data_IF_595950533843
#
_entry.id   IF_595950533843
#
_cell.length_a   1.000
_cell.length_b   1.000
_cell.length_c   1.000
_cell.angle_alpha   90.00
_cell.angle_beta   90.00
_cell.angle_gamma   90.00
#
_symmetry.space_group_name_H-M   'P 1'
#
loop_
_entity.id
_entity.type
_entity.pdbx_description
1 polymer ?
#
# COMPACT_ATOMS: atom_id res chain seq x y z
N UNK A 1 14.92 -9.79 -12.44
CA UNK A 1 13.75 -8.78 -12.23
C UNK A 1 14.63 -7.35 -11.50
N UNK A 2 15.50 -7.51 -10.96
CA UNK A 2 16.35 -6.09 -11.53
C UNK A 2 16.31 -5.12 -12.17
N UNK A 3 17.07 -5.21 -13.66
CA UNK A 3 17.09 -4.91 -14.51
C UNK A 3 15.65 -3.97 -15.14
N UNK A 4 14.20 -4.98 -14.90
CA UNK A 4 13.24 -4.74 -15.41
C UNK A 4 13.02 -3.26 -14.71
N UNK A 5 13.10 -3.34 -13.14
CA UNK A 5 12.72 -2.19 -12.14
C UNK A 5 13.74 -1.16 -12.77
N UNK A 6 14.90 -0.96 -13.06
CA UNK A 6 16.32 -0.18 -13.70
C UNK A 6 15.45 0.68 -14.77
N UNK A 7 14.16 -0.15 -15.45
CA UNK A 7 14.34 0.43 -16.73
C UNK A 7 12.80 1.65 -16.68
N UNK A 8 12.55 1.48 -15.44
CA UNK A 8 11.33 2.17 -15.21
C UNK A 8 11.13 3.16 -14.32
N UNK A 9 12.55 3.12 -13.74
CA UNK A 9 13.32 4.22 -12.69
C UNK A 9 12.55 5.45 -13.37
N UNK A 10 13.34 6.30 -14.47
CA UNK A 10 12.48 8.04 -14.77
C UNK A 10 11.10 7.59 -14.67
N UNK A 11 9.99 6.79 -15.09
CA UNK A 11 8.70 7.12 -14.45
C UNK A 11 8.40 7.02 -13.07
N UNK A 12 9.31 5.99 -12.41
CA UNK A 12 8.97 6.30 -10.76
C UNK A 12 9.09 7.74 -10.68
N UNK A 13 10.18 8.18 -10.83
CA UNK A 13 10.73 9.70 -10.65
C UNK A 13 9.79 10.32 -10.63
N UNK A 14 9.36 10.30 -12.10
CA UNK A 14 7.90 11.32 -12.61
C UNK A 14 6.29 11.27 -11.23
N UNK A 15 6.11 10.51 -10.71
CA UNK A 15 5.37 10.02 -10.31
C UNK A 15 5.45 10.39 -8.51
N UNK A 16 6.92 10.19 -8.70
CA UNK A 16 7.17 10.58 -6.84
C UNK A 16 7.18 12.39 -6.93
N UNK A 17 7.95 12.87 -8.08
CA UNK A 17 7.57 14.41 -8.18
C UNK A 17 6.40 14.96 -8.24
N UNK A 18 5.76 14.37 -8.64
CA UNK A 18 3.92 14.94 -8.98
C UNK A 18 2.83 14.72 -7.66
N UNK A 19 3.50 13.57 -6.87
CA UNK A 19 3.14 13.41 -5.44
C UNK A 19 3.97 14.46 -4.49
N UNK A 20 4.80 14.64 -4.71
CA UNK A 20 5.91 15.42 -3.81
C UNK A 20 5.56 16.93 -4.32
N UNK A 21 5.44 17.62 -5.28
CA UNK A 21 4.56 18.57 -5.95
C UNK A 21 2.85 18.80 -5.42
N UNK A 22 2.12 18.05 -5.25
CA UNK A 22 0.33 17.82 -4.83
C UNK A 22 0.79 17.81 -3.69
N UNK A 23 1.58 17.10 -2.81
CA UNK A 23 1.99 17.42 -1.13
C UNK A 23 2.28 18.89 -0.73
N UNK A 24 3.32 19.21 -1.09
CA UNK A 24 3.31 21.24 -1.38
C UNK A 24 2.34 21.93 -1.46
N UNK A 25 1.97 21.90 -2.82
CA UNK A 25 0.77 22.59 -3.43
C UNK A 25 -0.53 22.61 -2.15
N UNK A 26 -0.40 21.50 -1.61
CA UNK A 26 -1.76 21.42 -0.75
C UNK A 26 -1.42 22.46 0.59
N UNK A 27 -0.37 22.37 0.75
CA UNK A 27 -0.29 23.34 1.98
C UNK A 27 -0.71 24.92 1.81
N UNK A 28 -0.36 25.56 0.08
CA UNK A 28 -0.60 26.60 -0.30
C UNK A 28 -1.68 27.47 -0.02
N UNK A 29 -2.78 25.71 -0.01
CA UNK A 29 -3.96 26.37 0.38
C UNK A 29 -4.64 26.96 1.77
N UNK A 30 -3.32 26.69 2.90
CA UNK A 30 -3.89 27.50 4.08
C UNK A 30 -3.12 29.10 4.16
N UNK A 31 -2.15 28.96 2.82
CA UNK A 31 -1.71 30.56 3.00
C UNK A 31 -2.15 31.13 2.15
N UNK A 32 -3.36 31.20 1.03
CA UNK A 32 -4.16 31.70 0.26
C UNK A 32 -5.51 31.57 1.33
N UNK A 33 -5.87 30.90 1.96
CA UNK A 33 -6.91 31.19 2.37
C UNK A 33 -6.67 32.03 4.34
N UNK A 34 -5.43 31.83 4.35
CA UNK A 34 -4.99 33.26 4.77
C UNK A 34 -5.33 34.74 4.76
N UNK A 35 -4.29 35.03 3.47
CA UNK A 35 -4.76 36.05 2.62
C UNK A 35 -6.16 36.08 2.51
N UNK A 36 -7.27 35.44 2.06
CA UNK A 36 -8.15 36.05 2.01
C UNK A 36 -9.08 36.36 3.39
N UNK A 37 -8.73 36.15 4.28
CA UNK A 37 -9.10 36.22 5.32
C UNK A 37 -8.69 37.89 5.85
N UNK A 38 -7.32 37.52 5.94
CA UNK A 38 -6.51 38.83 5.90
C UNK A 38 -6.97 40.46 5.15
N UNK A 39 -7.55 39.81 3.93
CA UNK A 39 -8.19 40.77 2.75
C UNK A 39 -9.19 41.67 3.50
N UNK A 40 -9.75 40.55 4.37
CA UNK A 40 -11.54 40.94 4.42
C UNK A 40 -11.55 41.73 6.10
N UNK A 41 -10.60 41.19 6.72
CA UNK A 41 -10.18 42.32 8.24
C UNK A 41 -9.63 43.09 8.62
N UNK A 42 -8.51 42.73 7.71
CA UNK A 42 -7.11 43.30 8.23
C UNK A 42 -7.34 44.79 7.08
N UNK A 43 -7.25 44.62 5.70
CA UNK A 43 -7.17 45.33 4.68
C UNK A 43 -8.28 45.82 4.39
N UNK A 44 -9.44 45.08 4.67
CA UNK A 44 -10.78 45.61 3.79
C UNK A 44 -11.08 45.92 2.91
N UNK A 45 -10.44 45.10 1.76
CA UNK A 45 -9.68 45.15 0.43
C UNK A 45 -10.51 44.02 -0.39
N UNK A 46 -12.26 44.21 -1.09
CA UNK A 46 -12.60 43.61 -1.36
C UNK A 46 -11.62 42.76 -2.96
N UNK A 47 -10.93 43.95 -3.80
CA UNK A 47 -10.06 43.42 -4.50
C UNK A 47 -8.96 42.25 -4.43
N UNK A 48 -8.55 42.64 -2.80
CA UNK A 48 -7.38 41.70 -2.54
C UNK A 48 -8.21 40.76 -2.21
N UNK A 49 -9.56 40.40 -1.56
CA UNK A 49 -10.21 39.12 -1.43
C UNK A 49 -10.46 38.29 -2.84
N UNK A 50 -10.75 39.23 -3.25
CA UNK A 50 -11.25 38.39 -4.87
C UNK A 50 -10.02 37.57 -5.52
N UNK A 51 -9.31 38.58 -5.31
CA UNK A 51 -7.65 38.00 -6.01
C UNK A 51 -7.15 36.59 -5.84
N UNK A 52 -6.74 36.81 -4.56
CA UNK A 52 -6.83 35.28 -3.60
C UNK A 52 -7.49 34.51 -3.63
N UNK A 53 -9.04 34.90 -3.83
CA UNK A 53 -10.13 33.79 -4.02
C UNK A 53 -9.44 33.22 -5.41
N UNK A 54 -9.17 34.04 -6.38
CA UNK A 54 -9.30 33.44 -8.02
C UNK A 54 -7.77 32.71 -7.79
N UNK A 55 -6.45 32.93 -6.57
CA UNK A 55 -5.37 32.49 -6.85
C UNK A 55 -5.85 30.86 -6.28
N UNK A 56 -7.12 30.69 -4.61
CA UNK A 56 -7.39 29.55 -4.45
C UNK A 56 -8.02 28.65 -5.56
N UNK A 57 -8.33 29.18 -5.86
CA UNK A 57 -9.82 28.35 -7.53
C UNK A 57 -8.47 28.02 -7.98
N UNK A 58 -7.36 28.64 -8.60
CA UNK A 58 -6.63 28.38 -9.97
C UNK A 58 -5.82 26.92 -9.08
N UNK A 59 -5.17 27.28 -7.82
CA UNK A 59 -4.68 26.38 -7.01
C UNK A 59 -5.30 24.95 -7.01
N UNK A 60 -6.89 25.08 -6.50
CA UNK A 60 -8.01 23.93 -6.69
C UNK A 60 -7.56 23.32 -8.17
N UNK A 61 -7.79 24.12 -9.13
CA UNK A 61 -7.89 23.31 -10.10
C UNK A 61 -6.42 22.59 -10.74
N UNK A 62 -5.38 23.35 -10.23
CA UNK A 62 -3.72 22.76 -10.84
C UNK A 62 -3.90 21.39 -9.92
N UNK A 63 -4.48 21.05 -8.70
CA UNK A 63 -4.65 20.15 -7.79
C UNK A 63 -4.98 18.85 -8.18
N UNK A 64 -5.98 19.30 -9.16
CA UNK A 64 -7.32 18.05 -9.53
C UNK A 64 -6.19 18.28 -10.60
N UNK A 65 -5.94 18.90 -11.09
CA UNK A 65 -4.95 18.68 -13.01
C UNK A 65 -4.08 17.13 -12.34
N UNK A 66 -3.18 17.92 -11.09
CA UNK A 66 -1.83 17.06 -11.01
C UNK A 66 -2.14 15.58 -10.49
N UNK A 67 -3.22 15.56 -9.89
CA UNK A 67 -3.88 14.37 -9.35
C UNK A 67 -4.24 13.69 -10.35
N UNK A 68 -4.96 13.70 -11.58
CA UNK A 68 -5.67 13.50 -12.90
C UNK A 68 -4.39 13.01 -13.25
N UNK A 69 -3.86 13.51 -13.92
CA UNK A 69 -2.39 13.15 -14.74
C UNK A 69 -1.62 12.21 -13.54
N UNK A 70 -1.11 12.64 -12.68
CA UNK A 70 -0.54 11.37 -11.56
C UNK A 70 -1.32 10.22 -11.26
N UNK A 71 -2.64 9.88 -11.09
CA UNK A 71 -3.33 8.86 -11.02
C UNK A 71 -3.04 8.01 -12.42
N UNK A 72 -3.53 8.77 -13.87
CA UNK A 72 -3.48 8.18 -14.83
C UNK A 72 -2.40 7.87 -14.92
N UNK A 73 -1.29 8.57 -15.17
CA UNK A 73 0.32 7.97 -14.96
C UNK A 73 0.75 6.80 -14.42
N UNK A 74 0.45 6.88 -13.14
CA UNK A 74 0.37 5.57 -12.24
C UNK A 74 0.02 4.17 -12.59
N UNK A 75 -1.27 4.19 -13.38
CA UNK A 75 -2.22 3.44 -13.86
C UNK A 75 -1.61 2.97 -14.86
N UNK A 76 -0.99 3.48 -15.63
CA UNK A 76 -0.08 3.27 -17.25
C UNK A 76 0.81 2.52 -16.94
N UNK A 77 1.58 3.15 -15.96
CA UNK A 77 2.87 2.43 -15.47
C UNK A 77 2.67 1.36 -14.82
N UNK A 78 1.90 0.81 -13.95
CA UNK A 78 1.02 -0.04 -13.35
C UNK A 78 1.13 -1.04 -14.60
N UNK A 79 0.46 -1.00 -15.70
CA UNK A 79 -0.44 -1.69 -16.24
C UNK A 79 1.09 -2.44 -17.24
N UNK A 80 2.01 -1.61 -17.73
CA UNK A 80 2.99 -1.50 -18.15
C UNK A 80 3.78 -3.05 -17.38
N UNK A 81 3.73 -2.58 -16.13
CA UNK A 81 5.01 -3.54 -15.47
C UNK A 81 4.43 -4.85 -15.20
N UNK A 82 3.16 -4.44 -14.99
CA UNK A 82 1.68 -6.10 -15.13
C UNK A 82 2.55 -6.39 -16.42
N UNK A 83 2.26 -5.89 -17.31
CA UNK A 83 2.84 -6.69 -18.97
C UNK A 83 3.86 -7.50 -18.40
N UNK A 84 4.89 -6.49 -18.42
CA UNK A 84 6.14 -7.10 -18.15
C UNK A 84 6.95 -8.23 -17.53
N UNK A 85 5.90 -8.05 -15.84
CA UNK A 85 6.13 -8.77 -15.13
C UNK A 85 5.64 -10.20 -15.52
N UNK A 86 4.17 -9.90 -16.02
CA UNK A 86 3.92 -11.41 -16.52
C UNK A 86 4.54 -12.24 -17.57
N UNK A 87 5.02 -11.36 -18.56
CA UNK A 87 5.91 -11.56 -19.86
C UNK A 87 6.81 -12.44 -19.28
N UNK A 88 7.61 -11.95 -18.56
CA UNK A 88 9.00 -12.45 -18.32
C UNK A 88 8.90 -13.74 -16.90
N UNK A 89 8.14 -13.77 -16.27
CA UNK A 89 7.24 -14.48 -15.41
C UNK A 89 7.09 -15.82 -16.42
N UNK A 90 5.95 -15.88 -17.22
CA UNK A 90 6.02 -16.86 -18.42
C UNK A 90 7.53 -17.15 -18.85
N UNK A 91 8.34 -16.90 -19.40
CA UNK A 91 9.35 -17.13 -19.85
C UNK A 91 10.23 -17.63 -19.18
N UNK A 92 10.51 -17.04 -17.94
CA UNK A 92 11.28 -18.03 -16.45
C UNK A 92 10.00 -19.31 -16.49
N UNK A 93 9.06 -19.39 -16.61
CA UNK A 93 8.87 -20.94 -16.01
C UNK A 93 8.67 -22.03 -17.35
N UNK A 94 8.46 -21.17 -18.58
CA UNK A 94 8.96 -22.45 -19.51
C UNK A 94 9.99 -22.67 -19.80
N UNK A 95 11.71 -22.21 -19.26
CA UNK A 95 12.92 -22.61 -19.26
C UNK A 95 13.52 -23.03 -18.28
N UNK A 96 13.03 -23.12 -17.21
CA UNK A 96 12.92 -23.71 -15.64
C UNK A 96 12.87 -25.43 -16.14
N UNK A 97 13.35 -26.25 -15.76
CA UNK A 97 13.44 -27.46 -15.71
C UNK A 97 12.24 -28.25 -14.74
N UNK A 98 11.28 -28.78 -15.98
CA UNK A 98 10.12 -29.49 -15.62
C UNK A 98 10.18 -30.21 -14.34
N UNK A 99 10.56 -31.33 -13.51
CA UNK A 99 10.66 -31.55 -12.62
C UNK A 99 10.67 -30.93 -11.99
N UNK A 100 11.38 -29.63 -11.55
CA UNK A 100 11.45 -28.84 -10.30
C UNK A 100 10.07 -27.89 -10.64
N UNK A 101 9.50 -27.24 -11.77
CA UNK A 101 8.27 -26.80 -11.93
C UNK A 101 6.79 -27.31 -11.23
N UNK A 102 6.85 -28.59 -11.84
CA UNK A 102 6.00 -29.61 -11.47
C UNK A 102 5.50 -29.67 -10.12
N UNK A 103 6.31 -29.36 -9.64
CA UNK A 103 6.24 -30.12 -8.18
C UNK A 103 5.34 -29.27 -7.44
N UNK A 104 5.45 -27.66 -8.29
CA UNK A 104 4.26 -26.28 -7.40
C UNK A 104 3.02 -26.70 -8.40
N UNK A 105 1.72 -26.81 -7.28
CA UNK A 105 0.36 -26.75 -7.89
C UNK A 105 0.06 -26.08 -9.29
N UNK A 106 -0.81 -26.08 -10.44
CA UNK A 106 -0.84 -25.00 -11.65
C UNK A 106 -1.74 -23.90 -10.97
N UNK A 107 -2.84 -23.94 -9.85
CA UNK A 107 -3.45 -22.94 -9.19
C UNK A 107 -2.64 -21.98 -8.52
N UNK A 108 -1.08 -23.00 -7.92
CA UNK A 108 -0.17 -21.93 -7.04
C UNK A 108 0.66 -20.43 -8.40
N UNK A 109 1.09 -21.18 -9.66
CA UNK A 109 1.56 -20.83 -10.59
C UNK A 109 1.01 -19.62 -10.72
N UNK A 110 -0.58 -20.00 -10.83
CA UNK A 110 -1.58 -18.20 -11.75
C UNK A 110 -1.89 -17.69 -10.58
N UNK A 111 -1.62 -18.01 -9.63
CA UNK A 111 -1.95 -16.95 -8.30
C UNK A 111 -0.66 -16.17 -8.47
N UNK A 112 0.90 -16.74 -8.68
CA UNK A 112 1.73 -16.11 -8.77
C UNK A 112 1.90 -15.03 -9.95
N UNK A 113 1.41 -15.69 -10.88
CA UNK A 113 1.00 -14.59 -12.36
C UNK A 113 0.47 -13.54 -12.11
N UNK A 114 -0.63 -13.92 -11.90
CA UNK A 114 -1.82 -12.98 -11.41
C UNK A 114 -1.95 -12.03 -10.43
N UNK A 115 -2.05 -12.39 -9.30
CA UNK A 115 -1.98 -12.02 -7.66
C UNK A 115 -0.66 -11.41 -7.36
N UNK A 116 0.32 -12.09 -7.66
CA UNK A 116 1.57 -11.82 -6.83
C UNK A 116 2.55 -10.86 -7.59
N UNK A 117 2.46 -10.38 -8.90
CA UNK A 117 2.80 -9.54 -9.86
C UNK A 117 1.93 -8.68 -9.71
N UNK A 118 0.25 -8.67 -9.53
CA UNK A 118 -0.10 -7.18 -9.48
C UNK A 118 0.15 -6.71 -7.58
N UNK A 119 0.35 -7.47 -6.57
CA UNK A 119 0.86 -7.09 -5.35
C UNK A 119 1.99 -6.24 -5.49
N UNK A 120 3.06 -6.87 -6.00
CA UNK A 120 4.22 -5.88 -6.59
C UNK A 120 4.42 -4.54 -7.44
N UNK A 121 3.27 -4.75 -8.61
CA UNK A 121 3.32 -3.62 -9.48
C UNK A 121 2.16 -2.55 -8.89
N UNK A 122 1.32 -2.77 -7.72
CA UNK A 122 0.47 -1.54 -7.07
C UNK A 122 1.64 -1.33 -5.77
N UNK A 123 2.22 -1.52 -5.30
CA UNK A 123 3.41 -1.43 -4.48
C UNK A 123 4.26 -1.02 -4.84
N UNK A 124 4.99 -0.96 -6.01
CA UNK A 124 5.77 0.35 -6.61
C UNK A 124 4.66 1.23 -7.00
N UNK A 125 3.61 1.75 -7.50
CA UNK A 125 3.27 2.66 -8.10
C UNK A 125 2.05 3.74 -7.30
N UNK A 126 1.95 2.52 -5.80
CA UNK A 126 1.18 3.76 -4.96
C UNK A 126 1.76 3.33 -3.57
N UNK A 127 2.54 2.23 -3.13
CA UNK A 127 2.99 2.64 -1.64
C UNK A 127 3.54 3.49 -1.41
N UNK A 128 4.94 3.29 -2.45
CA UNK A 128 6.58 4.55 -2.44
C UNK A 128 6.11 6.06 -2.53
N UNK A 129 4.74 6.34 -3.55
CA UNK A 129 4.43 7.40 -3.56
C UNK A 129 3.26 7.97 -3.02
N UNK A 130 2.87 7.33 -2.27
CA UNK A 130 1.84 7.65 -0.74
C UNK A 130 3.02 7.81 0.17
N UNK A 131 3.90 7.30 0.02
CA UNK A 131 5.11 7.32 1.50
C UNK A 131 5.87 8.93 1.02
N UNK A 132 5.71 9.18 -0.35
CA UNK A 132 7.04 10.22 -0.38
C UNK A 132 5.52 11.76 -0.18
N UNK A 133 4.30 11.36 -0.41
CA UNK A 133 3.30 12.48 -0.55
C UNK A 133 3.12 13.04 1.41
N UNK A 134 3.37 11.88 2.08
CA UNK A 134 3.40 11.79 3.23
C UNK A 134 4.17 12.86 4.15
N UNK A 135 5.25 12.36 3.68
CA UNK A 135 6.51 12.91 4.23
C UNK A 135 6.69 14.41 4.13
N UNK A 136 6.19 14.73 2.15
CA UNK A 136 6.22 15.86 2.18
C UNK A 136 5.19 16.60 2.64
N UNK A 137 3.68 16.27 2.86
CA UNK A 137 3.04 17.00 3.35
C UNK A 137 3.51 17.43 4.82
N UNK A 138 3.91 16.36 5.52
CA UNK A 138 4.24 16.48 7.02
C UNK A 138 5.23 17.73 7.32
N UNK A 139 6.76 17.64 6.32
CA UNK A 139 7.61 18.45 6.22
C UNK A 139 7.00 19.93 5.54
N UNK A 140 6.47 20.08 4.77
CA UNK A 140 5.41 21.31 4.21
C UNK A 140 4.60 21.66 5.19
N UNK A 141 3.63 21.25 5.72
CA UNK A 141 3.30 21.58 6.86
C UNK A 141 3.61 22.60 7.81
N UNK A 142 4.64 21.43 8.87
CA UNK A 142 5.44 21.55 9.90
C UNK A 142 6.46 22.78 9.63
N UNK A 143 7.26 22.80 8.40
CA UNK A 143 8.03 24.12 7.64
C UNK A 143 6.57 25.51 7.96
N UNK A 144 5.85 25.64 7.76
CA UNK A 144 5.40 26.45 7.31
C UNK A 144 4.40 26.38 8.51
N UNK A 145 4.23 25.85 9.29
CA UNK A 145 3.66 25.96 11.08
C UNK A 145 4.87 26.77 11.80
N UNK A 146 6.27 26.44 11.61
CA UNK A 146 7.19 27.29 11.84
C UNK A 146 7.35 28.86 11.59
N UNK A 147 7.20 28.95 10.29
CA UNK A 147 7.11 30.27 9.82
C UNK A 147 6.16 30.94 10.44
N UNK A 148 4.64 30.53 10.63
CA UNK A 148 4.11 31.22 10.98
C UNK A 148 4.05 32.02 12.47
N UNK A 149 4.07 30.75 13.42
CA UNK A 149 3.94 30.43 14.96
C UNK A 149 5.09 29.60 15.73
N UNK A 150 5.79 29.82 15.99
CA UNK A 150 7.13 28.93 16.31
C UNK A 150 6.49 27.93 17.85
N UNK A 151 5.63 28.58 19.00
CA UNK A 151 5.33 28.13 20.01
C UNK A 151 4.77 27.42 19.46
N UNK A 152 3.76 27.77 18.68
CA UNK A 152 2.48 26.91 18.26
C UNK A 152 3.32 25.39 17.13
N UNK A 153 4.18 25.52 16.93
CA UNK A 153 4.86 24.78 15.89
C UNK A 153 5.20 23.36 16.59
N UNK A 154 5.90 24.19 18.15
CA UNK A 154 6.55 23.00 19.21
C UNK A 154 5.68 22.37 20.30
N UNK A 155 4.60 23.09 20.51
CA UNK A 155 3.23 22.34 21.16
C UNK A 155 2.51 21.14 20.03
N UNK A 156 2.39 21.10 18.54
CA UNK A 156 2.21 20.54 17.74
C UNK A 156 3.43 19.53 17.48
N UNK A 157 4.35 19.87 17.40
CA UNK A 157 5.39 19.07 17.59
C UNK A 157 5.35 17.63 18.46
N UNK A 158 5.36 18.69 19.55
CA UNK A 158 5.13 17.71 20.53
C UNK A 158 3.69 16.73 21.05
N UNK A 159 2.40 17.32 20.15
CA UNK A 159 1.38 16.06 19.86
C UNK A 159 1.54 15.56 19.38
N UNK A 160 2.38 15.60 17.93
CA UNK A 160 3.03 14.78 16.86
C UNK A 160 3.69 13.65 17.33
N UNK A 161 4.92 14.03 18.48
CA UNK A 161 5.58 12.91 19.06
C UNK A 161 4.67 12.01 20.43
N UNK A 162 3.87 12.74 20.98
CA UNK A 162 2.93 12.05 21.55
C UNK A 162 1.70 10.98 20.95
N UNK A 163 1.56 11.17 19.72
CA UNK A 163 0.80 10.25 19.12
C UNK A 163 1.28 9.27 18.69
N UNK A 164 2.53 9.89 18.10
CA UNK A 164 3.49 8.43 16.99
C UNK A 164 3.98 7.66 18.72
N UNK A 165 4.12 7.97 19.31
CA UNK A 165 4.42 6.90 20.91
C UNK A 165 3.56 6.17 21.20
N UNK A 166 1.69 7.05 21.76
CA UNK A 166 0.66 6.57 21.50
C UNK A 166 0.60 5.08 20.37
N UNK A 167 1.03 5.29 19.29
CA UNK A 167 0.52 4.54 17.77
C UNK A 167 1.42 3.55 17.81
N UNK A 168 2.87 3.31 18.79
CA UNK A 168 3.62 2.13 18.58
C UNK A 168 3.58 1.54 20.12
N UNK A 169 2.63 2.18 20.49
CA UNK A 169 2.15 1.28 21.99
C UNK A 169 1.25 0.30 21.80
N UNK A 170 0.44 1.00 20.93
CA UNK A 170 -1.04 -0.27 20.60
C UNK A 170 -0.38 -0.97 19.08
N UNK A 171 0.73 -0.90 18.33
CA UNK A 171 1.22 -1.52 17.50
C UNK A 171 1.71 -3.49 17.85
N UNK A 172 2.30 -3.41 18.75
CA UNK A 172 2.41 -4.68 19.21
C UNK A 172 1.20 -5.59 19.76
N UNK A 173 -0.26 -5.05 20.20
CA UNK A 173 -1.03 -5.88 20.29
C UNK A 173 -2.07 -5.85 19.27
N UNK A 174 -2.07 -4.71 18.27
CA UNK A 174 -2.66 -5.11 17.19
C UNK A 174 -2.23 -6.21 15.94
N UNK A 175 -0.46 -6.38 15.98
CA UNK A 175 0.27 -7.24 15.64
C UNK A 175 -0.15 -8.48 16.23
N UNK A 176 -0.56 -8.46 16.89
CA UNK A 176 -0.76 -9.86 17.99
C UNK A 176 -2.07 -10.52 17.42
N UNK A 177 -2.53 -9.59 17.43
CA UNK A 177 -4.61 -9.92 17.24
C UNK A 177 -4.45 -9.83 15.49
N UNK A 178 -3.83 -9.34 14.94
CA UNK A 178 -3.79 -9.32 13.55
C UNK A 178 -3.17 -11.07 12.89
N UNK A 179 -2.13 -11.34 13.94
CA UNK A 179 -1.52 -12.70 13.21
C UNK A 179 -2.39 -13.83 13.93
N UNK A 180 -3.16 -13.61 15.18
CA UNK A 180 -4.47 -14.66 15.34
C UNK A 180 -5.36 -14.32 14.45
N UNK A 181 -5.82 -13.67 14.18
CA UNK A 181 -7.02 -13.76 12.65
C UNK A 181 -6.40 -14.51 11.47
N UNK A 182 -5.36 -14.08 11.06
CA UNK A 182 -4.41 -15.22 10.50
C UNK A 182 -4.38 -16.92 10.80
N UNK A 183 -3.77 -16.69 11.95
CA UNK A 183 -3.98 -18.30 12.04
C UNK A 183 -5.21 -19.14 12.14
N UNK A 184 -6.38 -18.31 12.92
CA UNK A 184 -7.52 -19.20 12.70
C UNK A 184 -8.39 -19.19 11.66
N UNK A 185 -8.73 -18.08 10.81
CA UNK A 185 -8.59 -18.19 9.07
C UNK A 185 -7.68 -19.32 8.29
N UNK A 186 -6.80 -18.99 8.28
CA UNK A 186 -5.17 -20.28 7.86
C UNK A 186 -5.82 -21.75 7.96
N UNK A 187 -6.80 -22.15 9.58
CA UNK A 187 -7.10 -23.20 9.97
C UNK A 187 -8.54 -23.40 9.13
N UNK A 188 -9.33 -22.67 8.98
CA UNK A 188 -10.40 -22.48 8.94
C UNK A 188 -10.49 -22.86 7.06
N UNK A 189 -9.29 -22.49 6.65
CA UNK A 189 -9.41 -22.34 4.93
C UNK A 189 -8.75 -23.85 4.85
N UNK A 190 -7.52 -24.48 5.38
CA UNK A 190 -7.14 -25.30 5.14
C UNK A 190 -8.10 -26.89 5.43
N UNK A 191 -8.95 -26.63 6.62
CA UNK A 191 -10.09 -27.67 6.39
C UNK A 191 -11.02 -28.15 5.45
N UNK A 192 -11.32 -26.24 5.41
CA UNK A 192 -12.48 -26.48 4.27
C UNK A 192 -11.38 -27.22 2.77
N UNK A 193 -10.89 -26.79 2.46
CA UNK A 193 -9.75 -27.74 1.58
C UNK A 193 -9.70 -29.21 1.90
N UNK A 194 -9.39 -29.35 2.75
CA UNK A 194 -9.25 -31.11 3.03
C UNK A 194 -10.64 -31.57 3.03
N UNK A 195 -12.05 -31.04 3.34
CA UNK A 195 -12.97 -31.23 2.84
C UNK A 195 -13.33 -31.45 1.90
N UNK A 196 -13.56 -30.27 0.92
CA UNK A 196 -13.43 -29.91 -0.61
C UNK A 196 -12.53 -31.70 -1.43
N UNK A 197 -11.75 -31.87 -0.80
CA UNK A 197 -10.96 -32.96 -1.42
C UNK A 197 -11.62 -34.06 -1.13
N UNK A 198 -12.00 -34.58 0.36
CA UNK A 198 -12.65 -35.54 0.53
C UNK A 198 -13.88 -35.69 0.54
N UNK A 199 -14.22 -35.04 -0.34
CA UNK A 199 -16.06 -34.92 -0.05
C UNK A 199 -16.41 -36.51 -0.61
N UNK A 200 -15.71 -37.44 -1.30
CA UNK A 200 -16.36 -38.94 -1.17
C UNK A 200 -16.12 -39.63 -0.02
N UNK A 201 -15.21 -39.21 0.70
CA UNK A 201 -15.14 -40.02 1.90
C UNK A 201 -16.74 -39.68 2.80
N UNK A 202 -16.49 -38.37 3.15
CA UNK A 202 -17.38 -37.71 3.69
C UNK A 202 -19.08 -38.04 3.61
N UNK A 203 -18.90 -38.46 2.08
CA UNK A 203 -20.93 -38.89 1.94
C UNK A 203 -20.26 -40.42 1.87
N UNK A 204 -19.63 -40.53 2.35
CA UNK A 204 -19.57 -42.83 2.62
C UNK A 204 -19.87 -42.77 3.73
N UNK A 205 -19.05 -42.04 4.72
CA UNK A 205 -19.67 -42.30 5.87
C UNK A 205 -21.02 -41.71 6.42
N UNK A 206 -21.54 -40.79 5.58
CA UNK A 206 -22.85 -40.39 6.49
C UNK A 206 -22.25 -38.95 7.03
N UNK A 207 -21.16 -38.47 7.33
CA UNK A 207 -20.63 -37.82 8.33
C UNK A 207 -20.68 -36.62 8.42
N UNK A 208 -21.83 -35.39 7.15
CA UNK A 208 -21.92 -34.65 6.79
C UNK A 208 -21.99 -33.92 8.41
N UNK A 209 -23.05 -33.78 9.11
CA UNK A 209 -23.15 -33.78 10.29
C UNK A 209 -21.87 -32.91 11.54
N UNK A 210 -21.00 -34.00 11.22
CA UNK A 210 -19.45 -33.77 11.73
C UNK A 210 -19.04 -32.64 11.36
N UNK A 211 -18.70 -32.78 10.06
CA UNK A 211 -17.92 -31.97 9.16
C UNK A 211 -18.61 -30.48 9.43
N UNK A 212 -19.92 -30.24 9.53
CA UNK A 212 -20.58 -29.03 9.76
C UNK A 212 -20.45 -28.74 10.98
N UNK A 213 -20.54 -29.08 12.47
CA UNK A 213 -20.01 -28.70 13.47
C UNK A 213 -18.20 -28.73 13.85
N UNK A 214 -18.05 -29.42 12.60
CA UNK A 214 -16.93 -28.78 13.24
C UNK A 214 -16.26 -27.32 11.98
N UNK A 215 -16.65 -26.91 11.41
CA UNK A 215 -17.33 -25.92 10.11
C UNK A 215 -17.26 -25.06 11.36
N UNK A 216 -18.60 -24.89 11.90
CA UNK A 216 -19.62 -23.86 12.86
C UNK A 216 -17.95 -23.92 13.69
N UNK A 217 -17.72 -24.37 14.82
CA UNK A 217 -16.45 -24.36 15.97
C UNK A 217 -15.04 -23.57 15.26
N UNK A 218 -14.72 -23.97 14.08
CA UNK A 218 -13.30 -23.24 13.31
C UNK A 218 -14.01 -21.97 12.91
N UNK A 219 -15.19 -21.63 12.52
CA UNK A 219 -15.70 -20.47 12.01
C UNK A 219 -15.91 -19.28 13.33
N UNK A 220 -16.40 -20.01 14.43
CA UNK A 220 -16.41 -18.84 15.19
C UNK A 220 -15.51 -18.89 16.06
N UNK A 221 -14.48 -19.60 16.28
CA UNK A 221 -13.10 -19.53 16.68
C UNK A 221 -12.82 -18.07 15.96
N UNK A 222 -12.58 -18.06 14.35
CA UNK A 222 -12.85 -16.92 13.35
C UNK A 222 -12.68 -15.69 13.56
N UNK A 223 -14.51 -15.92 14.12
CA UNK A 223 -15.54 -14.82 13.78
C UNK A 223 -15.02 -13.68 15.04
N UNK A 224 -14.67 -14.54 16.57
CA UNK A 224 -14.32 -14.19 17.61
C UNK A 224 -12.85 -13.53 17.63
N UNK A 225 -11.89 -14.21 16.89
CA UNK A 225 -10.60 -13.06 17.07
C UNK A 225 -10.99 -12.04 15.66
N UNK A 226 -12.09 -12.27 15.30
CA UNK A 226 -11.83 -11.09 13.93
C UNK A 226 -12.67 -10.04 14.74
N UNK A 227 -13.27 -10.15 15.51
CA UNK A 227 -14.09 -8.97 15.99
C UNK A 227 -13.42 -8.68 17.17
N UNK A 228 -12.64 -9.47 17.97
CA UNK A 228 -11.56 -8.78 18.97
C UNK A 228 -10.51 -7.90 18.67
N UNK A 229 -9.88 -7.79 17.33
CA UNK A 229 -9.34 -7.65 16.48
C UNK A 229 -9.94 -6.21 16.01
N UNK A 230 -10.99 -6.36 15.10
CA UNK A 230 -11.84 -5.13 14.68
C UNK A 230 -12.24 -4.23 15.83
N UNK A 231 -12.59 -4.44 17.49
CA UNK A 231 -12.88 -3.74 18.19
C UNK A 231 -11.68 -3.17 18.88
N UNK A 232 -10.26 -3.32 18.29
CA UNK A 232 -8.90 -2.81 18.72
C UNK A 232 -8.55 -1.62 17.92
N UNK A 233 -8.86 -1.86 16.84
CA UNK A 233 -8.74 -1.21 15.39
C UNK A 233 -9.58 -0.21 15.67
N UNK A 234 -11.01 0.12 15.88
CA UNK A 234 -11.74 0.88 16.15
C UNK A 234 -11.82 1.71 17.12
N UNK A 235 -11.31 1.52 18.23
CA UNK A 235 -10.78 1.91 19.59
C UNK A 235 -9.60 2.89 19.41
N UNK A 236 -8.55 2.25 18.34
CA UNK A 236 -7.28 2.54 17.81
C UNK A 236 -7.21 3.72 17.00
N UNK A 237 -8.38 3.81 16.23
CA UNK A 237 -8.41 4.53 15.35
C UNK A 237 -9.95 5.86 16.09
N UNK A 238 -10.76 5.50 16.59
CA UNK A 238 -11.17 6.35 17.62
C UNK A 238 -10.45 7.00 18.18
N UNK A 239 -9.66 6.83 18.99
CA UNK A 239 -8.69 7.30 20.18
C UNK A 239 -7.75 8.45 18.97
N UNK A 240 -7.21 7.87 17.91
CA UNK A 240 -6.32 8.74 16.78
C UNK A 240 -7.04 10.10 16.55
N UNK A 241 -8.33 10.03 16.14
CA UNK A 241 -9.53 10.65 15.64
C UNK A 241 -9.63 11.85 16.41
N UNK A 242 -9.85 11.24 17.75
CA UNK A 242 -10.37 12.42 19.08
C UNK A 242 -8.89 13.12 19.51
N UNK A 243 -8.00 12.60 19.36
CA UNK A 243 -6.53 13.14 20.10
C UNK A 243 -6.33 14.60 18.77
N UNK A 244 -6.38 14.22 17.54
CA UNK A 244 -6.60 15.05 16.51
C UNK A 244 -7.95 16.38 16.70
N UNK A 245 -9.19 16.12 16.91
CA UNK A 245 -10.25 16.95 17.61
C UNK A 245 -9.49 17.65 18.48
N UNK A 246 -9.30 17.19 19.93
CA UNK A 246 -8.62 17.71 21.18
C UNK A 246 -7.44 18.96 20.74
N UNK A 247 -6.50 18.16 19.56
CA UNK A 247 -5.50 18.96 18.99
C UNK A 247 -6.09 20.37 17.81
N UNK A 248 -7.02 20.17 17.89
CA UNK A 248 -7.74 21.01 17.16
C UNK A 248 -8.62 22.00 17.76
N UNK A 249 -8.93 21.51 19.09
CA UNK A 249 -9.73 22.69 20.24
C UNK A 249 -8.33 23.48 20.63
N UNK A 250 -7.12 22.95 21.26
CA UNK A 250 -6.09 23.30 21.02
C UNK A 250 -5.79 24.30 20.44
N UNK A 251 -5.70 24.02 19.16
CA UNK A 251 -5.22 24.71 18.18
C UNK A 251 -6.22 26.22 17.96
N UNK A 252 -7.44 26.40 18.63
CA UNK A 252 -8.41 27.46 18.22
C UNK A 252 -8.48 28.11 19.50
N UNK A 253 -7.93 27.52 20.51
CA UNK A 253 -7.78 28.06 22.05
C UNK A 253 -6.70 28.68 21.97
N UNK A 254 -5.63 28.06 21.95
CA UNK A 254 -4.59 28.70 21.69
C UNK A 254 -4.12 30.13 20.78
N UNK A 255 -4.99 29.72 19.37
CA UNK A 255 -5.33 31.03 18.11
C UNK A 255 -5.84 31.73 18.59
N UNK A 256 -7.25 31.95 19.56
CA UNK A 256 -7.66 33.08 20.03
C UNK A 256 -7.34 33.63 20.96
N UNK A 257 -6.17 33.29 21.61
CA UNK A 257 -5.57 33.76 22.60
C UNK A 257 -4.27 34.33 22.02
N UNK A 258 -3.73 33.91 20.72
CA UNK A 258 -2.70 34.97 19.80
C UNK A 258 -3.32 36.05 19.59
N UNK A 259 -4.45 36.00 18.47
CA UNK A 259 -5.30 36.70 18.31
C UNK A 259 -5.73 38.14 18.98
N UNK A 260 -5.63 37.64 20.45
CA UNK A 260 -5.91 38.91 21.66
C UNK A 260 -4.58 39.49 21.40
N UNK A 261 -3.43 39.06 21.52
CA UNK A 261 -2.15 39.70 21.22
C UNK A 261 -1.93 40.18 20.06
N UNK A 262 -2.61 40.48 19.19
CA UNK A 262 -2.22 41.08 18.22
C UNK A 262 -1.69 39.77 16.64
N UNK A 263 -2.23 38.64 17.07
CA UNK A 263 -2.35 38.05 15.69
C UNK A 263 -3.30 38.08 14.92
N UNK A 264 -3.11 37.78 13.75
CA UNK A 264 -4.12 38.10 12.69
C UNK A 264 -5.02 36.89 12.41
N UNK A 265 -6.34 37.40 12.19
CA UNK A 265 -7.65 36.53 12.39
C UNK A 265 -7.21 35.26 11.03
N UNK A 266 -6.69 35.30 9.81
CA UNK A 266 -5.99 34.58 8.13
C UNK A 266 -4.79 33.79 8.97
N UNK A 267 -4.05 34.26 9.88
CA UNK A 267 -2.97 33.43 10.47
C UNK A 267 -3.80 31.95 11.04
N UNK A 268 -4.36 32.43 12.30
CA UNK A 268 -5.43 31.78 13.33
C UNK A 268 -5.95 30.44 12.17
N UNK A 269 -6.70 30.71 11.38
CA UNK A 269 -7.40 30.07 10.43
C UNK A 269 -6.61 29.21 9.57
N UNK A 270 -5.27 29.74 9.47
CA UNK A 270 -4.40 28.86 8.40
C UNK A 270 -4.07 27.68 9.26
N UNK A 271 -3.29 27.80 10.57
CA UNK A 271 -3.23 27.33 11.87
C UNK A 271 -4.11 25.52 11.91
N UNK A 272 -5.38 26.09 12.16
CA UNK A 272 -6.53 24.95 11.95
C UNK A 272 -6.72 24.46 10.73
N UNK A 273 -6.05 25.19 9.67
CA UNK A 273 -6.27 23.81 8.41
C UNK A 273 -5.02 23.14 8.38
N UNK A 274 -3.75 23.81 9.26
CA UNK A 274 -2.37 22.77 8.92
C UNK A 274 -2.87 21.59 9.88
N UNK A 275 -3.60 22.07 10.46
CA UNK A 275 -3.57 20.61 12.27
C UNK A 275 -5.01 19.67 11.34
N UNK A 276 -5.65 19.80 10.26
CA UNK A 276 -6.46 19.21 9.72
C UNK A 276 -5.82 18.18 8.87
N UNK A 277 -4.79 18.91 7.99
CA UNK A 277 -3.86 18.41 6.78
C UNK A 277 -2.96 17.40 7.04
N UNK A 278 -2.64 17.49 8.55
CA UNK A 278 -1.56 16.46 8.89
C UNK A 278 -2.57 14.99 9.20
N UNK A 279 -3.94 15.38 10.12
CA UNK A 279 -4.50 14.35 10.21
C UNK A 279 -5.01 13.12 9.35
N UNK A 280 -4.86 13.34 7.95
CA UNK A 280 -4.88 12.59 7.04
C UNK A 280 -4.01 11.63 6.68
N UNK A 281 -2.36 12.27 6.59
CA UNK A 281 -1.27 11.40 6.80
C UNK A 281 -0.96 10.22 7.87
N UNK A 282 -1.34 10.69 8.94
CA UNK A 282 -1.55 9.89 10.68
C UNK A 282 -2.64 8.85 10.32
N UNK A 283 -3.53 8.69 9.54
CA UNK A 283 -4.22 7.85 9.95
C UNK A 283 -3.85 7.00 8.36
N UNK A 284 -3.38 7.20 7.43
CA UNK A 284 -3.50 6.11 6.75
C UNK A 284 -1.80 5.54 6.81
N UNK A 285 -0.97 6.18 7.28
CA UNK A 285 0.22 5.30 7.59
C UNK A 285 0.23 3.99 8.53
N UNK A 286 -1.69 3.99 9.16
CA UNK A 286 -1.59 2.56 9.75
C UNK A 286 -1.62 1.24 8.44
N UNK A 287 -2.61 1.82 7.55
CA UNK A 287 -2.52 0.92 6.08
C UNK A 287 -1.32 0.51 5.41
N UNK A 288 0.21 0.82 5.85
CA UNK A 288 1.24 1.04 5.17
C UNK A 288 1.62 -0.83 5.58
N UNK A 289 1.80 -0.82 6.38
CA UNK A 289 2.71 -1.59 7.21
C UNK A 289 1.61 -2.81 6.19
N UNK A 290 0.69 -3.52 6.90
CA UNK A 290 0.64 -4.88 5.54
C UNK A 290 0.89 -4.71 4.01
N UNK A 291 0.73 -3.21 3.66
CA UNK A 291 0.82 -4.04 2.50
C UNK A 291 2.29 -3.92 2.21
N UNK A 292 2.93 -2.97 2.66
CA UNK A 292 4.72 -3.48 2.64
C UNK A 292 4.74 -5.31 2.84
N UNK A 293 4.48 -5.79 3.99
CA UNK A 293 4.55 -6.88 3.69
C UNK A 293 4.34 -7.88 2.75
N UNK A 294 3.13 -7.35 2.43
CA UNK A 294 2.57 -8.38 1.38
C UNK A 294 3.39 -8.16 0.29
N UNK A 295 4.08 -7.15 -0.02
CA UNK A 295 4.99 -6.79 -1.64
C UNK A 295 6.09 -7.63 -1.47
N UNK A 296 6.78 -7.44 0.10
CA UNK A 296 8.01 -8.32 0.40
C UNK A 296 7.22 -10.14 0.40
N UNK A 297 6.99 -10.52 0.61
CA UNK A 297 6.09 -12.16 0.55
C UNK A 297 5.40 -12.29 -1.04
N UNK A 298 5.12 -11.66 -1.83
CA UNK A 298 5.03 -11.70 -2.93
C UNK A 298 6.18 -11.96 -4.20
N UNK A 299 7.52 -10.71 -3.50
CA UNK A 299 8.73 -10.98 -4.43
C UNK A 299 9.59 -11.99 -3.69
N UNK A 300 9.19 -12.57 -2.36
CA UNK A 300 10.12 -13.40 -2.31
C UNK A 300 9.56 -14.68 -3.25
N UNK A 301 8.27 -14.90 -3.04
CA UNK A 301 7.73 -16.31 -3.94
C UNK A 301 7.86 -16.19 -5.72
N UNK A 302 8.46 -14.82 -6.36
CA UNK A 302 8.46 -14.73 -7.78
C UNK A 302 9.97 -15.08 -7.44
N UNK A 303 10.92 -14.57 -6.81
CA UNK A 303 12.14 -15.21 -6.77
C UNK A 303 12.95 -16.35 -6.43
N UNK A 304 11.55 -17.32 -5.71
CA UNK A 304 11.89 -18.51 -5.61
C UNK A 304 11.59 -19.38 -6.86
N UNK A 305 10.84 -18.83 -7.56
CA UNK A 305 10.44 -19.37 -9.19
C UNK A 305 11.88 -19.12 -9.98
N UNK A 306 12.33 -17.80 -9.94
CA UNK A 306 13.17 -17.05 -10.91
C UNK A 306 14.27 -17.82 -10.17
N UNK A 307 14.62 -18.53 -9.19
CA UNK A 307 16.12 -19.14 -8.77
C UNK A 307 15.81 -20.43 -8.78
N UNK A 308 14.97 -21.15 -9.31
CA UNK A 308 14.80 -22.90 -9.83
C UNK A 308 15.79 -22.70 -10.88
N UNK A 309 16.43 -24.22 -11.30
CA UNK A 309 17.87 -24.76 -11.83
C UNK A 309 16.51 -24.68 -12.90
N UNK A 310 17.67 -24.25 -14.41
CA UNK A 310 17.43 -23.79 -15.52
C UNK A 310 17.34 -25.06 -16.44
N UNK A 311 16.18 -25.76 -17.31
CA UNK A 311 16.49 -26.74 -17.67
C UNK A 311 17.22 -27.23 -18.52
N UNK A 312 18.28 -28.44 -18.68
CA UNK A 312 19.87 -28.67 -19.12
C UNK A 312 19.41 -28.30 -20.61
N UNK A 313 19.82 -27.50 -21.45
CA UNK A 313 20.09 -27.65 -22.85
C UNK A 313 20.89 -29.01 -23.46
N UNK A 314 20.02 -29.73 -23.30
CA UNK A 314 21.27 -30.72 -23.97
C UNK A 314 22.04 -30.60 -25.58
N UNK A 315 21.33 -29.79 -25.88
CA UNK A 315 21.53 -29.33 -27.48
C UNK A 315 22.67 -28.54 -27.22
N UNK A 316 23.97 -28.24 -27.02
CA UNK A 316 24.97 -27.82 -26.78
C UNK A 316 25.93 -28.00 -28.23
N UNK A 317 26.05 -29.56 -28.23
CA UNK A 317 26.71 -29.77 -29.76
C UNK A 317 25.90 -30.26 -30.79
N UNK A 318 26.27 -30.04 -31.98
CA UNK A 318 25.79 -29.68 -33.24
C UNK A 318 25.28 -31.16 -33.99
N UNK A 319 23.76 -31.56 -33.52
CA UNK A 319 23.12 -32.12 -34.20
C UNK A 319 22.49 -32.07 -35.04
N UNK A 320 22.69 -32.16 -36.63
CA UNK A 320 22.20 -31.94 -37.55
C UNK A 320 20.64 -32.36 -37.66
N UNK A 321 19.81 -32.33 -37.23
CA UNK A 321 18.80 -32.55 -37.09
C UNK A 321 17.80 -33.13 -38.31
N UNK A 322 17.72 -32.85 -39.30
CA UNK A 322 17.35 -33.20 -40.63
C UNK A 322 18.07 -34.79 -40.86
N UNK A 323 19.34 -34.80 -40.46
CA UNK A 323 20.30 -35.93 -40.86
C UNK A 323 20.03 -37.05 -39.81
N UNK A 324 20.06 -36.47 -38.64
CA UNK A 324 19.27 -37.62 -37.61
C UNK A 324 18.07 -37.92 -37.77
N UNK A 325 17.50 -37.34 -38.57
CA UNK A 325 15.41 -38.25 -39.06
C UNK A 325 15.64 -38.79 -40.07
N UNK A 326 16.80 -38.77 -40.79
CA UNK A 326 16.78 -39.75 -42.40
C UNK A 326 17.71 -40.70 -42.07
N UNK A 327 18.24 -40.89 -40.43
CA UNK A 327 19.52 -41.88 -40.91
C UNK A 327 18.52 -42.40 -39.20
N UNK A 328 17.77 -41.84 -38.60
CA UNK A 328 16.60 -42.45 -37.93
C UNK A 328 15.88 -44.09 -37.86
N UNK A 329 16.43 -44.94 -37.48
CA UNK A 329 16.62 -46.65 -37.58
C UNK A 329 15.49 -46.98 -36.51
N UNK A 330 15.54 -46.63 -35.43
CA UNK A 330 15.25 -47.33 -34.31
C UNK A 330 15.42 -46.15 -32.92
N UNK A 331 14.55 -46.25 -31.91
CA UNK A 331 14.42 -45.53 -31.17
C UNK A 331 14.57 -47.02 -29.70
N UNK A 332 15.88 -46.70 -29.06
CA UNK A 332 16.48 -47.93 -28.02
C UNK A 332 16.41 -47.18 -26.76
N UNK A 333 15.46 -47.31 -25.50
CA UNK A 333 15.50 -47.06 -24.64
C UNK A 333 16.27 -48.26 -23.54
N UNK A 334 17.71 -48.07 -23.05
CA UNK A 334 18.11 -48.96 -22.35
C UNK A 334 18.11 -48.94 -21.00
N UNK A 335 17.52 -49.47 -20.38
CA UNK A 335 18.23 -49.69 -18.67
C UNK A 335 17.69 -48.59 -18.00
N UNK A 336 16.61 -47.93 -18.58
CA UNK A 336 15.69 -46.92 -18.18
C UNK A 336 15.01 -47.08 -16.67
N UNK A 337 15.55 -46.83 -15.58
CA UNK A 337 14.30 -46.82 -14.48
C UNK A 337 13.84 -45.24 -14.02
N UNK A 338 12.93 -45.05 -13.99
CA UNK A 338 12.44 -43.84 -13.77
C UNK A 338 11.82 -43.82 -12.41
N UNK A 339 11.89 -42.63 -11.56
CA UNK A 339 12.23 -42.85 -9.83
C UNK A 339 11.22 -41.47 -9.54
#
# INVERSE_FOLDING_TARGET
MTAIGKSQLPKAAVLLFTNALGAALSVCFANFSKHIINGATEYKDWGYVVRYAVYLLILIMVQMALNLIGSSFSERCKARLDMIFKKHMLQVLIKKDYASVSKYHTGELNNLLFNDVQVITDGYTTLLPNVVFFIVKLLSAFIYLVIIDKVFALAFLVGGVFVFLSTRMFRKTLKRLHKQVQQTEGKTRSFMQETISNLLVIKTFVAEDKINQQTDALQQENYVARMKRRFFGIAANAGLSTTFNIGYVFALAFGAYRLLNGLDYGTVTAMLQLVNQIQGPFASLSGIMPKYFAIIASAERLMEIENLPEEESSNADDVDVPSAYRNLRALQFDHITDH
#
